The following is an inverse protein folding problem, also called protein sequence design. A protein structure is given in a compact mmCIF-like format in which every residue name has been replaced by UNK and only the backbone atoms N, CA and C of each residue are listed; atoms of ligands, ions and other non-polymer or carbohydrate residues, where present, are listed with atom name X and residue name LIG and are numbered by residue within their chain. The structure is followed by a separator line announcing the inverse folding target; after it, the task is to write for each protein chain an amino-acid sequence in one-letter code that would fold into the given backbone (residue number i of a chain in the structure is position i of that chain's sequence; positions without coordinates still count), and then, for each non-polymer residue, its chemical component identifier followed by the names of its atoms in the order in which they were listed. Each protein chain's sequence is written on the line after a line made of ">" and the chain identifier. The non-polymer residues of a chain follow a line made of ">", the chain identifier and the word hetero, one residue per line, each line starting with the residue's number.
data_IF_755315814891
#
_entry.id   IF_755315814891
#
_cell.length_a   1.000
_cell.length_b   1.000
_cell.length_c   1.000
_cell.angle_alpha   90.00
_cell.angle_beta   90.00
_cell.angle_gamma   90.00
#
_symmetry.space_group_name_H-M   'P 1'
#
loop_
_entity.id
_entity.type
_entity.pdbx_description
1 polymer ?
#
# COMPACT_ATOMS: atom_id res chain seq x y z
N UNK A 1 -17.76 21.15 -7.34
CA UNK A 1 -16.64 21.20 -6.53
C UNK A 1 -16.21 20.16 -5.44
N UNK A 2 -14.98 19.65 -5.87
CA UNK A 2 -14.26 19.23 -5.23
C UNK A 2 -13.45 19.72 -3.91
N UNK A 3 -13.58 19.47 -2.63
CA UNK A 3 -13.28 20.15 -1.49
C UNK A 3 -12.03 19.78 -1.29
N UNK A 4 -11.16 20.28 -1.56
CA UNK A 4 -9.51 19.74 -1.50
C UNK A 4 -9.73 19.78 0.04
N UNK A 5 -9.74 18.56 0.96
CA UNK A 5 -9.77 18.41 2.18
C UNK A 5 -8.59 17.85 2.55
N UNK A 6 -7.49 18.20 3.02
CA UNK A 6 -6.57 17.98 3.52
C UNK A 6 -6.23 16.66 3.96
N UNK A 7 -7.30 16.03 4.56
CA UNK A 7 -6.94 14.88 5.37
C UNK A 7 -8.38 13.82 4.59
N UNK A 8 -8.74 13.51 3.59
CA UNK A 8 -9.60 13.34 2.84
C UNK A 8 -8.37 11.58 2.81
N UNK A 9 -8.88 10.26 3.11
CA UNK A 9 -8.87 9.05 2.56
C UNK A 9 -9.18 8.69 1.65
N UNK A 10 -8.30 8.29 0.61
CA UNK A 10 -9.34 7.95 -0.62
C UNK A 10 -10.28 6.49 -0.47
N UNK A 11 -11.36 6.50 -0.90
CA UNK A 11 -12.03 5.37 -0.55
C UNK A 11 -11.51 4.45 -1.79
N UNK A 12 -12.65 3.29 -1.71
CA UNK A 12 -12.47 2.30 -2.60
C UNK A 12 -11.97 3.22 -4.10
N UNK A 13 -11.24 2.68 -4.84
CA UNK A 13 -10.47 3.01 -5.90
C UNK A 13 -9.87 1.86 -6.93
N UNK A 14 -9.94 2.03 -8.44
CA UNK A 14 -9.37 1.02 -9.24
C UNK A 14 -7.92 0.28 -8.77
N UNK A 15 -7.32 1.22 -7.63
CA UNK A 15 -5.84 0.25 -7.36
C UNK A 15 -6.52 -0.49 -6.09
N UNK A 16 -7.20 -0.38 -5.51
CA UNK A 16 -8.05 -1.10 -4.33
C UNK A 16 -8.37 -2.56 -5.25
N UNK A 17 -9.46 -2.15 -6.17
CA UNK A 17 -9.79 -3.24 -7.05
C UNK A 17 -8.87 -4.23 -7.72
N UNK A 18 -8.03 -3.31 -8.26
CA UNK A 18 -6.99 -4.09 -9.16
C UNK A 18 -5.97 -5.21 -7.79
N UNK A 19 -6.03 -4.48 -6.67
CA UNK A 19 -5.14 -5.64 -5.47
C UNK A 19 -5.81 -6.82 -4.99
N UNK A 20 -7.06 -6.78 -4.75
CA UNK A 20 -8.39 -7.09 -4.49
C UNK A 20 -8.17 -8.63 -5.34
N UNK A 21 -8.60 -8.43 -6.72
CA UNK A 21 -8.06 -9.37 -7.90
C UNK A 21 -7.08 -10.08 -8.29
N UNK A 22 -5.55 -9.28 -7.87
CA UNK A 22 -5.14 -10.04 -7.74
C UNK A 22 -3.98 -11.08 -6.98
N UNK A 23 -4.77 -11.19 -5.68
CA UNK A 23 -4.28 -11.10 -4.23
C UNK A 23 -5.17 -12.96 -3.97
N UNK A 24 -4.28 -14.10 -3.76
CA UNK A 24 -5.15 -15.19 -3.69
C UNK A 24 -5.66 -15.21 -2.72
N UNK A 25 -7.14 -15.96 -2.90
CA UNK A 25 -7.97 -16.49 -1.91
C UNK A 25 -7.62 -17.86 -1.40
N UNK A 26 -6.64 -17.46 -0.49
CA UNK A 26 -6.46 -19.22 0.02
C UNK A 26 -6.42 -18.76 1.85
N UNK A 27 -7.32 -19.56 2.10
CA UNK A 27 -7.04 -20.15 3.69
C UNK A 27 -6.03 -19.93 4.07
N UNK A 28 -5.84 -18.50 5.32
CA UNK A 28 -4.38 -18.59 5.46
C UNK A 28 -4.65 -18.40 7.41
N UNK A 29 -3.65 -18.29 8.11
CA UNK A 29 -3.96 -18.11 9.38
C UNK A 29 -3.29 -16.56 9.92
N UNK A 30 -2.33 -16.18 9.40
CA UNK A 30 -1.93 -14.92 9.88
C UNK A 30 -1.87 -14.01 8.16
N UNK A 31 -2.53 -12.74 8.51
CA UNK A 31 -2.45 -11.70 6.92
C UNK A 31 -1.79 -10.28 7.97
N UNK A 32 -1.16 -9.32 7.17
CA UNK A 32 -0.98 -8.22 7.09
C UNK A 32 -1.42 -7.19 6.04
N UNK A 33 -2.22 -6.32 6.19
CA UNK A 33 -2.55 -5.43 5.34
C UNK A 33 -1.39 -4.10 5.77
N UNK A 34 -0.77 -3.33 4.43
CA UNK A 34 0.09 -2.46 4.98
C UNK A 34 -0.71 -1.28 4.27
N UNK A 35 -0.80 -0.08 4.87
CA UNK A 35 -1.54 0.67 4.34
C UNK A 35 -3.00 0.80 3.96
N UNK A 36 -3.70 0.21 5.40
CA UNK A 36 -4.99 0.14 4.94
C UNK A 36 -5.94 0.71 4.41
N UNK A 37 -5.67 1.76 4.75
CA UNK A 37 -6.15 3.14 4.17
C UNK A 37 -8.33 3.48 5.16
N UNK A 38 -8.99 2.78 4.17
CA UNK A 38 -10.45 2.90 4.39
C UNK A 38 -10.72 1.65 5.05
N UNK A 39 -9.51 0.54 4.76
CA UNK A 39 -10.08 -1.04 5.32
C UNK A 39 -10.28 -1.85 4.43
N UNK A 40 -10.31 -1.87 3.34
CA UNK A 40 -11.22 -2.69 1.83
C UNK A 40 -10.50 -3.85 1.61
N UNK A 41 -9.05 -3.88 1.97
CA UNK A 41 -8.32 -5.23 2.02
C UNK A 41 -8.55 -6.13 2.99
N UNK A 42 -8.59 -5.07 4.27
CA UNK A 42 -8.47 -5.80 5.87
C UNK A 42 -9.87 -6.34 5.55
N UNK A 43 -11.27 -5.78 5.07
CA UNK A 43 -12.43 -6.42 5.21
C UNK A 43 -12.49 -7.61 4.50
N UNK A 44 -11.88 -7.47 3.24
CA UNK A 44 -11.96 -8.90 2.48
C UNK A 44 -10.79 -9.74 2.96
N UNK A 45 -10.13 -9.87 3.25
CA UNK A 45 -8.77 -11.01 4.30
C UNK A 45 -9.95 -11.23 5.26
N UNK A 46 -10.92 -10.84 5.77
CA UNK A 46 -11.71 -11.51 6.78
C UNK A 46 -12.43 -12.88 6.35
N UNK A 47 -12.95 -12.97 5.17
CA UNK A 47 -13.18 -14.10 4.34
C UNK A 47 -12.27 -15.28 4.46
N UNK A 48 -10.74 -15.02 4.60
CA UNK A 48 -9.86 -16.22 4.12
C UNK A 48 -8.94 -16.23 5.06
N UNK A 49 -8.97 -15.25 6.13
CA UNK A 49 -7.51 -15.11 7.40
C UNK A 49 -8.40 -15.14 8.83
N UNK A 50 -7.19 -15.72 9.90
CA UNK A 50 -7.66 -16.22 10.81
C UNK A 50 -7.18 -14.76 11.92
N UNK A 51 -6.17 -14.48 11.66
CA UNK A 51 -5.45 -13.27 12.42
C UNK A 51 -5.12 -12.02 11.35
N UNK A 52 -5.63 -11.34 11.49
CA UNK A 52 -5.39 -9.94 10.46
C UNK A 52 -5.00 -8.67 11.42
N UNK A 53 -3.68 -8.29 11.04
CA UNK A 53 -3.03 -6.94 11.66
C UNK A 53 -3.04 -6.07 10.11
N UNK A 54 -3.59 -5.49 10.80
CA UNK A 54 -4.10 -3.95 9.40
C UNK A 54 -3.08 -3.09 9.96
N UNK A 55 -2.31 -1.94 9.35
CA UNK A 55 -1.14 -0.85 9.68
C UNK A 55 -1.56 0.20 8.64
N UNK A 56 -1.42 1.65 9.36
CA UNK A 56 -1.53 2.94 8.48
C UNK A 56 -0.44 3.68 9.16
N UNK A 57 -0.20 4.41 8.11
CA UNK A 57 0.26 5.98 9.23
C UNK A 57 -0.18 6.48 9.70
N UNK A 58 -1.57 6.89 8.93
CA UNK A 58 -2.89 7.97 9.77
C UNK A 58 -4.06 7.29 10.08
N UNK A 59 -3.82 8.10 11.58
CA UNK A 59 -4.71 8.03 12.32
C UNK A 59 -6.51 7.93 11.86
N UNK A 60 -6.24 8.39 11.22
CA UNK A 60 -7.81 8.68 10.45
C UNK A 60 -7.77 7.40 9.83
N UNK A 61 -7.23 7.37 9.09
CA UNK A 61 -7.51 5.52 8.47
C UNK A 61 -7.55 4.27 8.80
N UNK A 62 -6.77 4.40 10.09
CA UNK A 62 -6.89 3.31 11.48
C UNK A 62 -8.41 3.67 11.95
N UNK A 63 -9.41 4.67 11.88
CA UNK A 63 -10.57 4.52 12.29
C UNK A 63 -11.66 4.62 11.49
N UNK A 64 -11.28 5.10 10.18
CA UNK A 64 -12.12 4.60 8.87
C UNK A 64 -12.08 3.01 9.09
N UNK A 65 -10.69 2.20 9.04
CA UNK A 65 -10.72 1.07 8.95
C UNK A 65 -12.05 -0.13 9.98
N UNK A 66 -11.47 0.40 11.15
CA UNK A 66 -12.37 0.21 12.15
C UNK A 66 -13.65 0.56 12.19
N UNK A 67 -14.51 1.68 11.47
CA UNK A 67 -15.86 1.89 11.15
C UNK A 67 -16.05 0.77 10.04
N UNK A 68 -15.06 0.13 8.86
CA UNK A 68 -15.32 -0.43 7.79
C UNK A 68 -15.76 -1.53 8.68
N UNK A 69 -15.25 -1.90 8.97
CA UNK A 69 -15.05 -3.31 9.57
C UNK A 69 -16.54 -3.51 10.59
N UNK A 70 -16.24 -2.13 11.64
CA UNK A 70 -17.69 -2.40 12.30
C UNK A 70 -18.93 -2.41 11.62
N UNK A 71 -19.42 -1.75 10.50
CA UNK A 71 -20.71 -1.46 9.18
C UNK A 71 -20.58 -2.98 9.21
N UNK A 72 -19.77 -3.44 8.97
CA UNK A 72 -19.58 -5.53 8.27
C UNK A 72 -19.78 -6.15 9.26
N UNK A 73 -19.74 -6.23 10.47
CA UNK A 73 -19.53 -7.27 11.87
C UNK A 73 -18.81 -7.70 12.07
N UNK A 74 -17.47 -7.18 11.31
CA UNK A 74 -15.68 -8.02 11.75
C UNK A 74 -15.59 -7.12 13.17
N UNK A 75 -14.96 -7.90 13.75
CA UNK A 75 -14.79 -7.70 15.31
C UNK A 75 -13.29 -6.91 15.18
N UNK A 76 -13.21 -6.31 15.93
CA UNK A 76 -11.68 -5.82 16.15
C UNK A 76 -11.33 -5.85 17.35
N UNK A 77 -10.08 -6.55 17.77
CA UNK A 77 -9.77 -7.35 19.08
C UNK A 77 -8.31 -6.03 19.06
N UNK A 78 -8.55 -6.05 20.58
CA UNK A 78 -7.02 -5.49 20.91
C UNK A 78 -6.02 -6.97 21.21
N UNK A 79 -4.63 -6.99 21.17
CA UNK A 79 -4.16 -7.88 21.50
C UNK A 79 -3.89 -8.51 22.76
N UNK A 80 -4.53 -7.80 23.57
CA UNK A 80 -4.53 -8.23 25.35
C UNK A 80 -6.11 -8.44 25.36
N UNK A 81 -7.08 -8.97 24.36
CA UNK A 81 -8.35 -9.43 24.57
C UNK A 81 -8.55 -10.74 24.41
N UNK A 82 -8.43 -11.84 25.27
CA UNK A 82 -8.30 -13.00 25.72
C UNK A 82 -9.81 -13.57 25.62
N UNK A 83 -10.37 -13.20 25.66
CA UNK A 83 -11.78 -13.12 25.32
C UNK A 83 -12.41 -13.46 24.31
N UNK A 84 -11.64 -13.04 23.23
CA UNK A 84 -12.62 -12.84 21.46
C UNK A 84 -12.89 -14.82 21.18
N UNK A 85 -13.66 -15.17 21.03
CA UNK A 85 -14.53 -16.26 20.68
C UNK A 85 -14.49 -16.45 19.03
N UNK A 86 -13.78 -14.61 18.67
CA UNK A 86 -14.31 -14.70 17.40
C UNK A 86 -13.70 -15.85 16.11
N UNK A 87 -14.05 -15.81 15.06
CA UNK A 87 -13.33 -16.93 14.00
C UNK A 87 -12.40 -16.19 13.10
N UNK A 88 -12.19 -14.91 12.76
CA UNK A 88 -11.26 -13.96 12.46
C UNK A 88 -11.04 -12.84 13.47
N UNK A 89 -10.05 -12.50 14.11
CA UNK A 89 -9.50 -11.58 14.45
C UNK A 89 -8.63 -10.46 13.69
N UNK A 90 -8.84 -9.35 14.37
CA UNK A 90 -8.11 -7.60 13.59
C UNK A 90 -7.62 -6.83 14.45
N UNK A 91 -6.90 -6.45 13.66
CA UNK A 91 -5.77 -5.74 15.15
C UNK A 91 -5.43 -4.94 14.31
N UNK A 92 -6.10 -3.61 14.47
CA UNK A 92 -5.50 -2.42 13.50
C UNK A 92 -4.71 -1.43 14.57
N UNK A 93 -3.04 -1.37 14.05
CA UNK A 93 -2.29 -0.67 14.65
C UNK A 93 -2.13 0.94 13.43
N UNK A 94 -1.68 1.83 14.26
CA UNK A 94 -1.02 2.86 14.17
C UNK A 94 0.33 3.49 14.06
N UNK A 95 1.33 3.25 12.57
CA UNK A 95 2.80 3.42 12.67
C UNK A 95 3.10 3.30 11.27
N UNK A 96 4.56 3.43 10.75
CA UNK A 96 5.04 3.59 9.24
C UNK A 96 5.59 2.51 8.74
N UNK A 97 5.12 2.00 7.83
CA UNK A 97 5.38 0.82 6.98
C UNK A 97 5.29 -0.40 7.90
N UNK A 98 6.46 -1.49 8.08
CA UNK A 98 6.55 -2.66 8.37
C UNK A 98 7.06 -2.22 10.66
N UNK A 99 7.24 -1.33 10.88
CA UNK A 99 7.37 -0.47 12.12
C UNK A 99 6.29 -1.20 13.67
N UNK A 100 5.11 -1.22 12.86
CA UNK A 100 3.91 -1.47 14.09
C UNK A 100 3.97 -3.46 14.07
N UNK A 101 5.17 -3.80 13.21
CA UNK A 101 5.37 -5.35 13.30
C UNK A 101 6.37 -5.46 13.24
N UNK A 102 7.80 -5.13 13.20
CA UNK A 102 8.90 -5.14 13.09
C UNK A 102 9.61 -6.50 13.42
N UNK A 103 8.89 -7.02 14.25
CA UNK A 103 8.90 -8.41 14.84
C UNK A 103 8.17 -9.78 14.30
N UNK A 104 7.47 -9.55 14.07
CA UNK A 104 6.40 -10.71 13.31
C UNK A 104 6.52 -11.14 11.49
N UNK A 105 5.74 -12.16 11.78
CA UNK A 105 5.54 -12.85 10.64
C UNK A 105 4.42 -13.67 10.32
N UNK A 106 4.09 -13.12 8.91
CA UNK A 106 2.83 -13.40 8.21
C UNK A 106 2.80 -14.29 7.48
N UNK A 107 1.82 -15.12 7.09
CA UNK A 107 1.05 -16.10 5.64
C UNK A 107 0.84 -15.39 4.21
N UNK A 108 0.62 -14.44 5.07
CA UNK A 108 -0.10 -13.58 3.70
C UNK A 108 0.60 -12.01 4.08
N UNK A 109 1.01 -11.16 3.06
CA UNK A 109 1.05 -9.78 2.73
C UNK A 109 0.27 -8.83 1.90
N UNK A 110 -0.72 -8.19 2.30
CA UNK A 110 -1.23 -7.52 1.37
C UNK A 110 -1.07 -5.83 1.16
N UNK A 111 -0.17 -5.32 0.24
CA UNK A 111 -0.90 -3.76 0.17
C UNK A 111 -0.11 -3.20 -0.85
N UNK A 112 -1.72 -1.62 -0.53
CA UNK A 112 -1.51 -0.62 -1.74
C UNK A 112 -1.01 0.71 -0.97
N UNK A 113 -0.01 0.38 -1.24
CA UNK A 113 0.68 1.81 -0.64
C UNK A 113 0.89 2.94 -1.17
N UNK A 114 1.32 4.13 -0.46
CA UNK A 114 1.80 5.34 -1.55
C UNK A 114 2.62 5.17 -2.34
N UNK A 115 2.30 4.71 -3.82
CA UNK A 115 3.40 4.27 -4.47
C UNK A 115 3.64 5.31 -5.78
N UNK A 116 3.08 6.79 -5.53
CA UNK A 116 3.11 7.34 -6.51
C UNK A 116 4.84 7.78 -6.65
N UNK A 117 4.99 7.82 -8.01
CA UNK A 117 6.09 8.47 -8.19
C UNK A 117 6.26 9.86 -8.31
N UNK A 118 7.15 10.63 -7.34
CA UNK A 118 7.53 11.97 -7.26
C UNK A 118 8.98 12.30 -6.66
N UNK A 119 9.28 13.53 -7.12
CA UNK A 119 10.57 13.90 -6.63
C UNK A 119 10.25 14.69 -5.63
N UNK A 120 11.01 14.89 -4.04
CA UNK A 120 10.84 14.92 -3.10
C UNK A 120 10.30 16.66 -2.54
N UNK A 121 10.13 17.29 -3.35
CA UNK A 121 9.15 18.49 -3.38
C UNK A 121 7.87 18.66 -3.65
N UNK A 122 7.21 17.45 -3.74
CA UNK A 122 5.61 17.52 -4.18
C UNK A 122 4.97 16.62 -2.63
N UNK A 123 4.87 17.58 -1.44
CA UNK A 123 4.05 17.67 -0.41
C UNK A 123 2.82 17.34 -0.52
N UNK A 124 2.14 15.74 -0.59
CA UNK A 124 0.78 15.63 -0.47
C UNK A 124 0.74 14.03 0.63
N UNK A 125 0.13 14.45 1.80
CA UNK A 125 0.74 13.52 3.10
C UNK A 125 0.18 12.25 2.64
N UNK A 126 -1.32 12.02 2.08
CA UNK A 126 -1.47 10.31 1.77
C UNK A 126 -0.77 9.62 0.37
N UNK A 127 -0.46 10.49 -0.59
CA UNK A 127 0.49 9.41 -1.42
C UNK A 127 1.69 9.95 -1.82
N UNK A 128 2.68 10.55 -1.08
CA UNK A 128 3.88 11.07 -0.65
C UNK A 128 4.40 9.90 0.07
N UNK A 129 4.95 9.16 0.04
CA UNK A 129 5.95 7.83 0.99
C UNK A 129 6.96 8.81 1.59
N UNK A 130 7.76 10.05 1.23
CA UNK A 130 8.45 11.22 1.46
C UNK A 130 9.95 10.08 0.95
N UNK A 131 10.12 9.40 0.20
CA UNK A 131 11.17 8.59 -0.34
C UNK A 131 10.93 8.96 -1.96
N UNK A 132 12.28 8.96 -2.56
CA UNK A 132 12.75 9.69 -3.84
C UNK A 132 12.13 8.41 -5.11
N UNK A 133 12.17 9.37 -6.10
CA UNK A 133 11.35 8.18 -7.28
C UNK A 133 10.48 7.11 -6.97
N UNK A 134 10.91 5.97 -7.10
CA UNK A 134 9.87 4.72 -6.81
C UNK A 134 10.62 3.52 -5.02
N UNK A 135 11.36 4.55 -4.62
CA UNK A 135 11.65 4.48 -2.90
C UNK A 135 10.46 3.22 -1.91
N UNK A 136 9.16 3.76 -2.35
CA UNK A 136 8.02 3.02 -2.02
C UNK A 136 7.83 1.93 -2.02
N UNK A 137 7.75 1.28 -3.65
CA UNK A 137 8.07 0.25 -4.21
C UNK A 137 9.40 -0.68 -3.79
N UNK A 138 10.62 0.18 -3.81
CA UNK A 138 11.86 -0.44 -3.32
C UNK A 138 11.56 -0.94 -1.94
N UNK A 139 11.32 -0.16 -1.24
CA UNK A 139 10.77 -0.32 0.60
C UNK A 139 10.33 -1.84 0.69
N UNK A 140 9.23 -1.78 0.01
CA UNK A 140 8.41 -2.73 0.26
C UNK A 140 8.72 -4.18 -0.22
N UNK A 141 9.40 -4.20 -1.20
CA UNK A 141 10.03 -5.63 -1.86
C UNK A 141 11.63 -5.83 -0.82
N UNK A 142 12.17 -5.12 -0.50
CA UNK A 142 12.92 -5.01 0.16
C UNK A 142 12.63 -5.58 2.01
N UNK A 143 11.47 -5.12 2.41
CA UNK A 143 11.17 -5.60 3.70
C UNK A 143 9.85 -6.68 3.82
N UNK A 144 8.62 -6.97 2.54
CA UNK A 144 7.94 -7.88 2.76
C UNK A 144 8.89 -9.65 2.90
N UNK A 145 9.59 -9.95 2.69
CA UNK A 145 10.28 -10.83 2.48
C UNK A 145 10.51 -10.93 4.04
N UNK A 146 10.87 -10.54 4.62
CA UNK A 146 11.27 -10.11 6.22
C UNK A 146 10.63 -11.03 7.02
N UNK A 147 9.14 -10.25 6.87
CA UNK A 147 8.07 -10.71 7.59
C UNK A 147 7.21 -12.09 6.78
N UNK A 148 7.51 -12.59 6.05
CA UNK A 148 6.84 -13.47 5.72
C UNK A 148 7.19 -15.04 6.19
N UNK A 149 6.29 -15.91 6.62
CA UNK A 149 6.81 -16.91 7.00
C UNK A 149 7.14 -18.00 5.62
N UNK A 150 8.02 -19.13 6.18
CA UNK A 150 7.98 -20.03 5.27
C UNK A 150 6.57 -20.40 4.33
N UNK A 151 6.82 -20.39 3.09
CA UNK A 151 5.99 -20.50 2.39
C UNK A 151 4.96 -19.44 2.09
N UNK A 152 4.81 -18.65 2.66
CA UNK A 152 4.22 -17.91 2.58
C UNK A 152 4.06 -16.75 1.52
N UNK A 153 3.34 -15.77 0.90
CA UNK A 153 3.34 -14.65 0.27
C UNK A 153 2.99 -13.48 0.47
N UNK A 154 3.03 -12.33 -0.94
CA UNK A 154 3.05 -11.19 -0.70
C UNK A 154 2.52 -11.08 -2.01
N UNK A 155 1.15 -10.06 -1.64
CA UNK A 155 0.63 -9.62 -3.00
C UNK A 155 0.97 -7.68 -3.21
N UNK A 156 1.51 -7.16 -4.10
CA UNK A 156 1.87 -5.56 -3.57
C UNK A 156 1.50 -4.72 -4.83
N UNK A 157 0.72 -3.43 -4.63
CA UNK A 157 0.86 -2.46 -5.55
C UNK A 157 2.21 -1.90 -5.98
N UNK A 158 3.05 -1.70 -7.06
CA UNK A 158 4.02 -0.65 -6.83
C UNK A 158 3.80 0.30 -8.27
N UNK A 159 4.56 1.57 -8.29
CA UNK A 159 5.11 1.88 -9.38
C UNK A 159 6.74 1.94 -9.33
N UNK A 160 7.13 1.95 -10.46
CA UNK A 160 8.79 2.10 -10.72
C UNK A 160 9.32 3.09 -11.85
N UNK A 161 10.33 3.55 -11.95
CA UNK A 161 10.84 4.01 -13.00
C UNK A 161 11.44 3.56 -14.62
N UNK A 162 11.48 4.00 -15.32
CA UNK A 162 12.23 3.51 -16.44
C UNK A 162 13.33 4.53 -16.92
N UNK A 163 14.47 4.46 -16.42
CA UNK A 163 15.60 4.83 -16.59
C UNK A 163 16.51 5.10 -17.85
N UNK A 164 16.46 5.49 -18.94
CA UNK A 164 16.97 5.45 -19.90
C UNK A 164 18.71 4.67 -20.14
N UNK A 165 19.30 4.65 -18.78
CA UNK A 165 20.49 4.49 -18.63
C UNK A 165 20.58 3.06 -17.92
N UNK A 166 19.25 2.17 -17.76
CA UNK A 166 19.40 1.15 -16.62
C UNK A 166 18.17 0.45 -17.14
N UNK A 167 18.44 -1.19 -17.07
CA UNK A 167 17.00 -2.19 -17.35
C UNK A 167 16.93 -2.10 -16.05
N UNK A 168 15.45 -1.80 -16.46
CA UNK A 168 14.68 -1.46 -14.88
C UNK A 168 14.47 -3.59 -14.36
N UNK A 169 14.41 -4.46 -15.35
CA UNK A 169 14.21 -5.46 -15.31
C UNK A 169 15.47 -5.82 -14.00
N UNK A 170 16.46 -5.50 -14.47
CA UNK A 170 17.65 -6.41 -13.58
C UNK A 170 18.01 -5.34 -12.14
N UNK A 171 17.36 -3.97 -12.01
CA UNK A 171 17.63 -3.25 -10.72
C UNK A 171 16.23 -3.70 -10.16
N UNK A 172 14.81 -3.89 -10.58
CA UNK A 172 14.07 -4.79 -9.97
C UNK A 172 14.80 -5.98 -9.38
N UNK A 173 15.13 -7.16 -9.98
CA UNK A 173 15.43 -8.41 -9.57
C UNK A 173 16.62 -8.15 -8.63
N UNK A 174 17.04 -6.94 -8.61
CA UNK A 174 18.28 -6.73 -7.72
C UNK A 174 18.11 -6.06 -6.04
N UNK A 175 16.48 -6.23 -6.17
CA UNK A 175 15.83 -5.77 -5.07
C UNK A 175 15.04 -6.97 -3.87
N UNK A 176 15.33 -7.73 -4.63
CA UNK A 176 14.29 -9.16 -4.36
C UNK A 176 15.54 -10.25 -4.21
N UNK A 177 16.45 -10.32 -5.38
CA UNK A 177 17.86 -10.88 -4.93
C UNK A 177 18.22 -11.88 -3.68
N UNK A 178 18.47 -10.73 -2.65
CA UNK A 178 19.47 -10.69 -1.10
C UNK A 178 18.12 -11.45 -0.54
N UNK A 179 16.99 -11.87 -0.88
CA UNK A 179 15.73 -12.42 -0.08
C UNK A 179 15.18 -13.60 -0.05
N UNK A 180 15.87 -14.75 -1.07
CA UNK A 180 15.85 -15.95 -0.88
C UNK A 180 14.18 -16.50 -1.30
N UNK A 181 13.43 -15.09 -1.98
CA UNK A 181 11.56 -15.76 -2.56
C UNK A 181 11.81 -15.46 -4.17
N UNK A 182 10.93 -16.30 -4.52
CA UNK A 182 10.46 -15.88 -6.01
C UNK A 182 9.40 -14.87 -6.13
N UNK A 183 9.44 -13.96 -6.94
CA UNK A 183 8.69 -13.06 -7.25
C UNK A 183 8.51 -12.79 -8.89
N UNK A 184 7.01 -12.93 -9.55
CA UNK A 184 6.40 -12.30 -10.41
C UNK A 184 6.07 -11.08 -10.20
N UNK A 185 6.56 -10.27 -11.21
CA UNK A 185 6.16 -9.03 -11.15
C UNK A 185 5.75 -8.50 -12.83
N UNK A 186 4.28 -8.38 -12.97
CA UNK A 186 3.48 -7.51 -13.53
C UNK A 186 2.82 -6.10 -13.80
N UNK A 187 4.03 -6.23 -14.94
CA UNK A 187 3.81 -4.60 -15.70
C UNK A 187 2.40 -4.40 -16.25
N UNK A 188 1.68 -3.91 -15.37
CA UNK A 188 -0.23 -3.59 -16.24
C UNK A 188 0.08 -2.71 -17.18
N UNK A 189 0.75 -1.59 -16.67
CA UNK A 189 0.36 -0.18 -17.72
C UNK A 189 2.11 0.78 -17.64
N UNK A 190 2.36 0.99 -18.53
CA UNK A 190 3.30 1.96 -18.69
C UNK A 190 3.32 3.40 -19.20
N UNK A 191 3.28 4.42 -18.33
CA UNK A 191 2.93 5.40 -19.23
C UNK A 191 4.30 6.97 -19.36
N UNK A 192 4.01 7.95 -19.95
CA UNK A 192 5.32 8.78 -20.98
C UNK A 192 4.93 9.32 -19.12
N UNK A 193 6.38 9.71 -19.19
CA UNK A 193 6.27 10.87 -17.39
C UNK A 193 5.88 12.01 -17.92
N UNK A 194 5.45 12.75 -18.80
CA UNK A 194 5.14 13.76 -19.03
C UNK A 194 3.39 13.93 -18.82
N UNK A 195 2.82 12.76 -19.13
CA UNK A 195 1.45 12.40 -19.23
C UNK A 195 1.22 11.85 -17.85
N UNK A 196 1.77 11.13 -16.74
CA UNK A 196 1.92 10.88 -15.70
C UNK A 196 1.90 11.91 -14.72
N UNK A 197 2.74 13.23 -14.78
CA UNK A 197 2.83 14.51 -13.98
C UNK A 197 1.63 14.82 -14.33
N UNK A 198 1.19 15.18 -15.69
CA UNK A 198 -0.08 16.23 -15.97
C UNK A 198 -0.98 15.42 -15.20
N UNK A 199 -1.71 14.49 -14.92
CA UNK A 199 -2.81 13.71 -14.73
C UNK A 199 -2.74 13.63 -13.05
N UNK A 200 -1.54 13.80 -12.80
CA UNK A 200 -1.21 13.35 -11.31
C UNK A 200 -1.90 14.87 -10.67
N UNK A 201 -1.15 16.22 -11.64
CA UNK A 201 -1.45 17.68 -11.28
C UNK A 201 -2.77 18.24 -11.41
N UNK A 202 -3.67 17.12 -12.41
CA UNK A 202 -5.18 17.32 -12.74
C UNK A 202 -5.71 16.93 -11.68
N UNK A 203 -5.31 16.07 -11.04
CA UNK A 203 -5.99 15.57 -9.61
C UNK A 203 -5.87 15.81 -8.25
N UNK A 204 -4.84 16.64 -8.10
CA UNK A 204 -4.65 17.19 -7.19
C UNK A 204 -5.12 18.74 -7.15
N UNK A 205 -5.56 18.63 -8.02
CA UNK A 205 -7.06 20.27 -8.47
C UNK A 205 -5.93 21.59 -8.89
N UNK A 206 -4.50 21.24 -9.42
CA UNK A 206 -3.76 22.01 -10.21
C UNK A 206 -4.40 22.47 -11.52
N UNK A 207 -4.06 23.80 -12.12
CA UNK A 207 -4.45 24.25 -13.47
C UNK A 207 -3.62 24.27 -13.82
N UNK A 208 -3.27 23.96 -15.12
CA UNK A 208 -2.30 23.93 -16.20
C UNK A 208 -1.76 25.40 -16.57
N UNK A 209 -2.41 26.44 -16.24
CA UNK A 209 -1.79 27.18 -16.44
C UNK A 209 -1.17 28.72 -15.41
N UNK A 210 -1.47 27.01 -13.95
CA UNK A 210 -0.13 27.71 -13.64
C UNK A 210 1.33 27.39 -13.33
N UNK A 211 1.29 29.04 -13.26
CA UNK A 211 3.36 28.97 -13.09
C UNK A 211 4.06 28.16 -13.07
N UNK A 212 3.67 27.27 -11.68
CA UNK A 212 4.53 26.21 -11.31
C UNK A 212 4.32 24.70 -11.59
N UNK A 213 3.67 24.70 -13.12
CA UNK A 213 3.34 23.50 -13.42
C UNK A 213 4.15 23.34 -14.36
N UNK A 214 5.05 23.86 -15.06
CA UNK A 214 6.36 23.99 -15.73
C UNK A 214 7.50 23.34 -15.06
N UNK A 215 7.69 23.72 -13.54
CA UNK A 215 8.39 23.62 -12.89
C UNK A 215 8.11 21.92 -12.13
N UNK A 216 7.22 22.06 -12.16
CA UNK A 216 7.01 20.10 -12.02
C UNK A 216 7.05 19.20 -13.26
N UNK A 217 7.06 19.53 -14.35
CA UNK A 217 7.07 18.80 -15.33
C UNK A 217 8.45 19.01 -15.85
N UNK A 218 9.40 19.68 -15.56
CA UNK A 218 10.83 19.67 -15.61
C UNK A 218 11.69 18.72 -14.53
N UNK A 219 11.21 18.56 -13.60
CA UNK A 219 11.60 17.18 -12.58
C UNK A 219 11.62 16.09 -12.95
#
# INVERSE_FOLDING_TARGET
>A
RQMCIRDSVLGVGEASLSLLRSTPIEPVNSLLDIGTGCGIQTLHAAHYANDIVATDLSPRCCELAKATLAINQIPVASRDDSSATAQTMVDIRQGSWFEPVHDQQFDAIVANPPFVVASQHITHSYRDSSLDLDGATQLMIENAPLHLKEGGHATILGAWVHCSDEDYRARLSSWIAPHGVDAWIVERDCVDPALYVSTWMKDSGRDPADPQWHNYAAD
#
